data_IF_050774542448
#
_entry.id   IF_050774542448
#
_cell.length_a   1.000
_cell.length_b   1.000
_cell.length_c   1.000
_cell.angle_alpha   90.00
_cell.angle_beta   90.00
_cell.angle_gamma   90.00
#
_symmetry.space_group_name_H-M   'P 1'
#
loop_
_entity.id
_entity.type
_entity.pdbx_description
1 polymer ?
#
# COMPACT_ATOMS: atom_id res chain seq x y z
N UNK A 1 -25.01 20.16 21.15
CA UNK A 1 -24.32 19.44 20.01
C UNK A 1 -25.24 19.22 18.48
N UNK A 2 -25.92 20.21 18.26
CA UNK A 2 -27.41 19.77 17.36
C UNK A 2 -27.07 19.92 15.79
N UNK A 3 -25.31 20.62 15.69
CA UNK A 3 -24.81 20.92 14.19
C UNK A 3 -24.58 19.56 13.50
N UNK A 4 -23.96 18.55 14.49
CA UNK A 4 -23.42 17.30 13.96
C UNK A 4 -24.61 16.38 12.78
N UNK A 5 -25.35 16.26 13.52
CA UNK A 5 -26.22 15.83 13.25
C UNK A 5 -26.93 15.71 11.22
N UNK A 6 -27.29 16.99 11.87
CA UNK A 6 -27.54 17.99 10.80
C UNK A 6 -26.65 17.88 9.34
N UNK A 7 -24.96 17.84 9.70
CA UNK A 7 -24.01 18.16 8.97
C UNK A 7 -23.95 16.59 8.32
N UNK A 8 -24.31 15.28 9.24
CA UNK A 8 -23.82 14.54 8.66
C UNK A 8 -24.70 13.82 7.85
N UNK A 9 -26.26 14.54 8.23
CA UNK A 9 -27.87 13.77 7.46
C UNK A 9 -27.56 14.57 5.95
N UNK A 10 -27.27 16.13 5.84
CA UNK A 10 -26.73 16.65 4.40
C UNK A 10 -25.90 15.86 3.75
N UNK A 11 -24.55 15.56 4.29
CA UNK A 11 -23.35 14.57 3.42
C UNK A 11 -23.92 13.10 3.03
N UNK A 12 -24.67 12.51 4.02
CA UNK A 12 -24.93 11.07 3.69
C UNK A 12 -26.18 10.93 2.44
N UNK A 13 -27.08 12.18 2.67
CA UNK A 13 -28.19 12.35 1.41
C UNK A 13 -27.44 12.51 -0.15
N UNK A 14 -26.94 13.84 0.20
CA UNK A 14 -25.99 14.04 -1.13
C UNK A 14 -25.11 13.39 -1.46
N UNK A 15 -24.26 12.66 -1.06
CA UNK A 15 -23.15 12.15 -1.85
C UNK A 15 -23.57 10.67 -2.16
N UNK A 16 -24.72 10.07 -1.91
CA UNK A 16 -25.34 9.11 -2.29
C UNK A 16 -25.83 9.03 -3.78
N UNK A 17 -26.93 10.89 -4.06
CA UNK A 17 -26.73 11.60 -5.39
C UNK A 17 -26.00 11.44 -6.70
N UNK A 18 -24.43 11.86 -5.34
CA UNK A 18 -23.38 12.41 -6.56
C UNK A 18 -22.71 11.00 -6.89
N UNK A 19 -22.94 10.03 -6.54
CA UNK A 19 -21.94 8.95 -6.67
C UNK A 19 -22.31 8.39 -7.75
N UNK A 20 -24.07 8.17 -7.90
CA UNK A 20 -25.00 7.76 -8.90
C UNK A 20 -25.14 9.10 -10.21
N UNK A 21 -24.53 10.20 -10.03
CA UNK A 21 -24.14 11.04 -11.40
C UNK A 21 -23.42 11.90 -11.32
N UNK A 22 -21.75 11.01 -11.12
CA UNK A 22 -20.54 11.97 -10.86
C UNK A 22 -19.89 12.93 -11.38
N UNK A 23 -20.52 12.40 -12.89
CA UNK A 23 -19.76 13.90 -14.11
C UNK A 23 -20.47 14.46 -14.38
N UNK A 24 -21.66 14.67 -13.77
CA UNK A 24 -22.66 15.94 -13.73
C UNK A 24 -22.63 17.21 -12.57
N UNK A 25 -22.19 16.44 -11.49
CA UNK A 25 -21.59 16.89 -10.18
C UNK A 25 -20.63 18.52 -9.94
N UNK A 26 -20.80 19.28 -9.33
CA UNK A 26 -19.55 20.48 -8.86
C UNK A 26 -18.29 19.74 -8.23
N UNK A 27 -17.93 19.72 -9.22
CA UNK A 27 -16.17 18.92 -8.56
C UNK A 27 -15.78 19.59 -7.17
N UNK A 28 -15.69 20.99 -7.33
CA UNK A 28 -15.16 21.51 -5.90
C UNK A 28 -16.39 21.22 -4.49
N UNK A 29 -18.02 21.49 -4.80
CA UNK A 29 -18.65 20.92 -3.87
C UNK A 29 -18.95 19.30 -3.50
N UNK A 30 -18.40 18.31 -4.06
CA UNK A 30 -17.80 17.07 -3.63
C UNK A 30 -16.41 17.07 -3.06
N UNK A 31 -15.73 17.59 -3.32
CA UNK A 31 -14.19 17.81 -2.91
C UNK A 31 -14.21 18.30 -1.49
N UNK A 32 -15.21 19.21 -0.99
CA UNK A 32 -15.68 20.09 0.14
C UNK A 32 -16.30 18.95 0.62
N UNK A 33 -17.52 18.38 0.74
CA UNK A 33 -18.12 17.25 1.35
C UNK A 33 -17.47 16.26 1.70
N UNK A 34 -16.61 15.74 0.84
CA UNK A 34 -15.51 14.41 1.62
C UNK A 34 -14.88 14.87 2.49
N UNK A 35 -13.85 15.98 2.07
CA UNK A 35 -13.11 16.60 3.51
C UNK A 35 -14.09 16.83 4.61
N UNK A 36 -15.09 17.72 4.49
CA UNK A 36 -15.79 17.32 5.58
C UNK A 36 -16.36 16.27 6.65
N UNK A 37 -16.59 15.32 5.39
CA UNK A 37 -17.35 13.63 6.37
C UNK A 37 -15.83 13.38 6.51
N UNK A 38 -14.62 13.30 6.03
CA UNK A 38 -13.30 12.73 6.74
C UNK A 38 -13.73 13.07 8.30
N UNK A 39 -13.53 14.38 7.75
CA UNK A 39 -12.84 15.33 8.84
C UNK A 39 -13.77 14.98 10.56
N UNK A 40 -15.10 14.79 10.13
CA UNK A 40 -16.25 14.32 11.17
C UNK A 40 -15.64 12.99 11.28
N UNK A 41 -15.71 11.67 10.67
CA UNK A 41 -15.42 10.47 10.62
C UNK A 41 -14.08 10.40 11.77
N UNK A 42 -12.72 11.42 11.72
CA UNK A 42 -12.07 11.63 12.24
C UNK A 42 -11.96 11.97 13.81
N UNK A 43 -12.78 13.16 14.06
CA UNK A 43 -12.70 14.11 15.30
C UNK A 43 -13.88 13.48 15.42
N UNK A 44 -15.01 13.01 15.26
CA UNK A 44 -15.77 12.59 15.83
C UNK A 44 -16.15 11.29 15.68
N UNK A 45 -15.02 10.21 16.08
CA UNK A 45 -15.07 8.75 15.67
C UNK A 45 -15.72 8.15 16.84
N UNK A 46 -15.82 8.61 18.08
CA UNK A 46 -16.68 7.96 18.93
C UNK A 46 -18.10 8.08 18.91
N UNK A 47 -18.93 8.92 18.14
CA UNK A 47 -20.12 9.34 17.41
C UNK A 47 -20.38 8.65 16.23
N UNK A 48 -19.38 8.21 15.71
CA UNK A 48 -19.45 7.90 14.10
C UNK A 48 -18.87 6.54 13.95
N UNK A 49 -17.79 5.68 15.04
CA UNK A 49 -17.44 4.82 14.32
C UNK A 49 -18.88 3.10 14.24
N UNK A 50 -18.39 2.79 13.34
CA UNK A 50 -19.65 1.61 13.38
C UNK A 50 -20.82 2.32 12.54
N UNK A 51 -21.31 3.78 12.84
CA UNK A 51 -22.40 4.61 12.37
C UNK A 51 -22.43 4.43 11.11
N UNK A 52 -24.08 4.33 10.87
CA UNK A 52 -24.58 4.48 9.24
C UNK A 52 -24.21 5.41 8.68
N UNK A 53 -23.66 6.39 8.87
CA UNK A 53 -22.96 7.60 8.37
C UNK A 53 -21.51 7.09 7.90
N UNK A 54 -20.90 6.02 9.11
CA UNK A 54 -19.55 5.84 8.30
C UNK A 54 -19.91 4.92 6.85
N UNK A 55 -20.50 4.42 7.35
CA UNK A 55 -20.86 2.83 6.21
C UNK A 55 -21.84 3.53 5.04
N UNK A 56 -22.40 4.58 5.15
CA UNK A 56 -22.57 5.08 3.78
C UNK A 56 -21.45 6.29 2.85
N UNK A 57 -20.80 6.62 3.75
CA UNK A 57 -19.93 7.57 2.99
C UNK A 57 -18.80 6.42 2.69
N UNK A 58 -17.99 5.82 3.08
CA UNK A 58 -16.96 4.77 3.01
C UNK A 58 -17.61 3.82 1.55
N UNK A 59 -18.59 3.22 1.60
CA UNK A 59 -19.89 2.56 0.69
C UNK A 59 -19.23 3.60 -0.75
N UNK A 60 -20.28 4.68 -0.52
CA UNK A 60 -20.51 6.03 -1.56
C UNK A 60 -18.90 6.26 -2.44
N UNK A 61 -17.95 6.27 -1.42
CA UNK A 61 -16.24 6.64 -2.07
C UNK A 61 -15.86 5.49 -2.57
N UNK A 62 -16.60 4.16 -1.98
CA UNK A 62 -16.02 2.79 -2.69
C UNK A 62 -16.68 3.01 -3.98
N UNK A 63 -18.10 3.01 -4.27
CA UNK A 63 -18.25 3.13 -5.75
C UNK A 63 -17.93 4.10 -6.86
N UNK A 64 -17.46 5.50 -6.03
CA UNK A 64 -16.97 6.15 -7.03
C UNK A 64 -15.72 6.19 -7.20
N UNK A 65 -14.78 5.09 -6.09
CA UNK A 65 -13.70 4.84 -6.59
C UNK A 65 -13.27 3.54 -7.74
N UNK A 66 -14.51 2.42 -7.42
CA UNK A 66 -14.82 1.76 -8.76
C UNK A 66 -15.11 1.98 -10.16
N UNK A 67 -15.40 3.35 -10.48
CA UNK A 67 -16.28 3.47 -11.36
C UNK A 67 -15.18 4.19 -12.72
N UNK A 68 -15.74 4.34 -13.90
CA UNK A 68 -14.41 5.00 -14.67
C UNK A 68 -13.96 6.05 -14.35
N UNK A 69 -12.75 6.36 -15.16
CA UNK A 69 -11.79 7.88 -15.20
C UNK A 69 -13.07 9.04 -15.86
N UNK A 70 -14.10 8.71 -17.03
CA UNK A 70 -14.97 9.48 -17.20
C UNK A 70 -16.32 9.45 -16.43
N UNK A 71 -16.66 9.32 -15.43
CA UNK A 71 -17.12 9.21 -14.25
C UNK A 71 -16.52 10.29 -13.04
N UNK A 72 -16.00 9.42 -12.60
CA UNK A 72 -14.96 9.77 -11.27
C UNK A 72 -13.82 10.35 -11.77
N UNK A 73 -13.62 12.25 -11.55
CA UNK A 73 -12.63 12.57 -12.08
C UNK A 73 -11.01 12.24 -11.15
N UNK A 74 -9.53 12.13 -11.53
CA UNK A 74 -9.03 12.28 -11.12
C UNK A 74 -8.52 12.81 -9.78
N UNK A 75 -9.48 14.23 -9.55
CA UNK A 75 -9.28 14.93 -8.25
C UNK A 75 -9.65 14.42 -6.73
N UNK A 76 -11.18 13.91 -7.21
CA UNK A 76 -12.13 13.13 -6.54
C UNK A 76 -11.73 11.73 -6.07
N UNK A 77 -11.10 10.95 -6.70
CA UNK A 77 -10.50 9.48 -7.10
C UNK A 77 -9.69 10.04 -5.46
N UNK A 78 -8.38 10.68 -5.96
CA UNK A 78 -7.54 11.09 -5.47
C UNK A 78 -7.77 11.26 -3.70
N UNK A 79 -8.42 12.22 -3.91
CA UNK A 79 -9.09 12.98 -2.46
C UNK A 79 -10.12 11.53 -1.75
N UNK A 80 -10.37 10.61 -2.29
CA UNK A 80 -11.03 10.08 -1.33
C UNK A 80 -9.96 8.86 -0.81
N UNK A 81 -9.23 8.70 -1.67
CA UNK A 81 -8.14 7.24 -1.56
C UNK A 81 -6.92 8.06 -0.37
N UNK A 82 -6.53 9.17 -0.38
CA UNK A 82 -5.89 9.51 0.54
C UNK A 82 -6.67 10.32 2.22
N UNK A 83 -8.11 10.26 1.67
CA UNK A 83 -8.95 10.26 3.07
C UNK A 83 -9.15 8.60 3.72
N UNK A 84 -9.20 8.09 2.86
CA UNK A 84 -8.96 6.40 3.11
C UNK A 84 -7.50 6.46 4.48
N UNK A 85 -6.33 6.63 3.70
CA UNK A 85 -5.23 6.44 4.43
C UNK A 85 -5.15 7.15 5.48
N UNK A 86 -5.91 8.43 5.36
CA UNK A 86 -6.29 9.56 6.95
C UNK A 86 -7.01 8.64 7.64
N UNK A 87 -8.02 8.16 7.56
CA UNK A 87 -9.05 7.76 8.48
C UNK A 87 -8.45 6.04 8.98
N UNK A 88 -7.59 5.52 7.94
CA UNK A 88 -6.56 4.29 8.92
C UNK A 88 -5.60 4.73 9.50
N UNK A 89 -4.95 5.66 9.41
CA UNK A 89 -3.83 6.24 10.52
C UNK A 89 -4.14 7.16 11.49
N UNK A 90 -5.55 7.08 11.43
CA UNK A 90 -6.71 7.88 13.04
C UNK A 90 -6.96 6.72 13.57
N UNK A 91 -6.81 5.74 13.17
CA UNK A 91 -7.74 4.35 13.32
C UNK A 91 -9.02 4.85 13.80
N UNK A 92 -9.91 5.86 13.30
CA UNK A 92 -11.39 6.12 13.01
C UNK A 92 -12.26 4.85 12.54
N UNK A 93 -11.90 3.47 12.11
CA UNK A 93 -12.49 2.90 11.14
C UNK A 93 -12.79 1.49 12.42
N UNK A 94 -13.62 0.41 12.14
CA UNK A 94 -13.85 -0.62 12.71
C UNK A 94 -13.55 -1.71 11.76
N UNK A 95 -13.08 -3.03 12.12
CA UNK A 95 -12.04 -3.84 11.71
C UNK A 95 -12.54 -4.23 10.49
N UNK A 96 -14.33 -4.54 10.13
CA UNK A 96 -14.62 -4.50 8.95
C UNK A 96 -14.22 -3.54 7.73
N UNK A 97 -13.97 -2.27 8.12
CA UNK A 97 -13.94 -1.21 7.19
C UNK A 97 -12.97 -1.43 7.20
N UNK A 98 -11.34 -1.59 7.40
CA UNK A 98 -10.30 -1.29 7.47
C UNK A 98 -10.43 -2.77 6.25
N UNK A 99 -10.80 -4.08 6.00
CA UNK A 99 -10.69 -5.24 5.62
C UNK A 99 -11.30 -4.64 4.47
N UNK A 100 -12.27 -3.77 3.86
CA UNK A 100 -12.67 -3.56 2.70
C UNK A 100 -11.34 -2.48 2.14
N UNK A 101 -11.08 -1.83 2.78
CA UNK A 101 -10.05 -0.54 2.11
C UNK A 101 -8.62 -1.51 2.02
N UNK A 102 -8.42 -2.56 2.80
CA UNK A 102 -6.89 -3.40 2.59
C UNK A 102 -7.64 -4.08 1.18
N UNK A 103 -8.95 -4.67 0.36
CA UNK A 103 -9.02 -5.11 -0.49
C UNK A 103 -9.10 -4.60 -1.53
N UNK A 104 -9.66 -3.24 -1.43
CA UNK A 104 -9.95 -2.22 -2.51
C UNK A 104 -8.78 -1.55 -2.92
N UNK A 105 -7.52 -1.61 -2.09
CA UNK A 105 -6.42 -1.25 -2.40
C UNK A 105 -5.29 -2.38 -3.43
N UNK A 106 -5.31 -3.53 -3.00
CA UNK A 106 -5.01 -4.78 -3.93
C UNK A 106 -6.00 -4.69 -5.05
N UNK A 107 -6.70 -4.26 -5.33
CA UNK A 107 -8.13 -4.51 -6.71
C UNK A 107 -7.56 -3.16 -7.65
N UNK A 108 -7.31 -1.88 -6.87
CA UNK A 108 -7.10 -0.79 -7.37
C UNK A 108 -5.59 -0.81 -7.70
N UNK A 109 -4.47 -1.55 -6.90
CA UNK A 109 -3.28 -1.63 -7.93
C UNK A 109 -2.22 -2.62 -8.98
N UNK A 110 -4.02 -3.41 -9.14
CA UNK A 110 -3.34 -4.02 -10.29
C UNK A 110 -4.39 -3.51 -11.51
N UNK A 111 -4.82 -2.19 -11.57
CA UNK A 111 -5.28 -1.40 -12.32
C UNK A 111 -4.47 -0.93 -13.46
N UNK A 112 -3.94 -0.97 -14.77
CA UNK A 112 -3.48 -0.57 -15.75
C UNK A 112 -3.06 1.11 -15.53
N UNK A 113 -3.77 1.99 -14.89
CA UNK A 113 -3.52 3.27 -15.14
C UNK A 113 -2.65 3.55 -14.06
N UNK A 114 -1.02 4.36 -14.34
CA UNK A 114 -0.22 4.43 -13.32
C UNK A 114 -1.06 5.57 -12.30
N UNK A 115 -1.78 6.40 -12.24
CA UNK A 115 -1.99 7.38 -11.54
C UNK A 115 -2.62 7.36 -10.47
N UNK A 116 -3.81 5.88 -10.82
CA UNK A 116 -4.62 4.89 -9.61
C UNK A 116 -3.81 4.09 -9.26
N UNK A 117 -2.79 3.32 -9.59
CA UNK A 117 -2.16 2.45 -9.01
C UNK A 117 -1.20 2.97 -7.99
N UNK A 118 -0.77 4.31 -8.53
CA UNK A 118 0.32 5.24 -7.38
C UNK A 118 -1.04 5.47 -6.23
N UNK A 119 -2.20 5.66 -6.33
CA UNK A 119 -3.16 6.22 -5.23
C UNK A 119 -3.27 4.94 -4.62
N UNK A 120 -3.15 3.76 -5.13
CA UNK A 120 -3.43 2.80 -4.48
C UNK A 120 -2.73 2.23 -3.40
N UNK A 121 -1.56 2.57 -4.22
CA UNK A 121 -0.24 1.83 -3.33
C UNK A 121 -0.13 2.61 -2.38
N UNK A 122 0.17 4.00 -2.19
CA UNK A 122 -0.44 4.93 -0.64
C UNK A 122 -1.10 4.10 0.05
N UNK A 123 -2.46 3.72 -0.15
CA UNK A 123 -3.67 3.25 0.73
C UNK A 123 -2.99 1.59 0.97
N UNK A 124 -2.18 0.75 0.25
CA UNK A 124 -2.03 -0.63 0.41
C UNK A 124 -0.47 -0.41 1.22
N UNK A 125 -0.04 0.41 1.49
CA UNK A 125 1.80 0.57 2.16
C UNK A 125 0.59 1.50 3.79
N UNK A 126 0.01 2.14 4.04
CA UNK A 126 -0.75 2.66 5.01
C UNK A 126 -1.63 1.64 5.56
N UNK A 127 -1.87 0.92 4.99
CA UNK A 127 -2.89 0.07 5.46
C UNK A 127 -2.10 -1.27 6.64
N UNK A 128 -0.91 -2.08 5.87
CA UNK A 128 0.17 -2.68 6.16
C UNK A 128 1.01 -2.05 7.70
N UNK A 129 0.99 -0.81 7.65
CA UNK A 129 1.50 0.11 8.77
C UNK A 129 0.94 0.42 9.70
N UNK A 130 -0.94 0.00 9.49
CA UNK A 130 -1.63 0.39 10.29
C UNK A 130 -2.20 -0.61 10.71
N UNK A 131 -2.16 -1.75 10.66
CA UNK A 131 -2.58 -3.29 11.12
C UNK A 131 -2.54 -3.25 12.21
N UNK A 132 -3.56 -3.29 12.92
CA UNK A 132 -3.97 -3.16 14.37
C UNK A 132 -2.86 -4.35 15.31
N UNK A 133 -2.08 -3.81 15.96
CA UNK A 133 -1.12 -4.45 16.92
C UNK A 133 -2.07 -5.20 17.72
N UNK A 134 -1.28 -6.35 17.33
CA UNK A 134 -0.91 -7.52 18.16
C UNK A 134 0.85 -6.99 18.87
N UNK A 135 1.18 -5.48 18.45
CA UNK A 135 2.14 -4.33 19.48
C UNK A 135 1.59 -4.22 20.42
N UNK A 136 0.89 -4.89 21.41
CA UNK A 136 0.19 -4.19 22.48
C UNK A 136 0.90 -2.69 22.90
N UNK A 137 0.22 -1.74 23.16
CA UNK A 137 1.01 -0.23 24.09
C UNK A 137 0.27 -0.77 25.45
N UNK A 138 1.64 -1.85 25.89
CA UNK A 138 2.11 -2.29 26.97
C UNK A 138 2.53 -0.50 27.45
N UNK A 139 1.71 -0.08 28.01
CA UNK A 139 2.29 1.55 28.65
C UNK A 139 3.08 0.71 30.00
N UNK A 140 4.68 0.59 29.85
CA UNK A 140 5.12 0.32 30.61
C UNK A 140 6.66 0.05 30.17
N UNK A 141 7.32 1.35 30.71
CA UNK A 141 8.89 1.30 30.33
C UNK A 141 9.67 0.27 29.82
N UNK A 142 10.73 1.01 29.04
CA UNK A 142 12.18 0.05 28.79
C UNK A 142 12.20 -0.87 27.60
N UNK A 143 12.17 -0.56 26.54
CA UNK A 143 12.90 -1.19 25.36
C UNK A 143 13.44 -1.04 23.78
N UNK A 144 14.07 0.04 23.29
CA UNK A 144 14.55 0.53 21.85
C UNK A 144 14.76 -0.40 20.97
N UNK A 145 14.20 -1.79 21.58
CA UNK A 145 14.77 -2.88 20.99
C UNK A 145 13.87 -4.09 20.87
N UNK A 146 12.30 -3.31 20.23
CA UNK A 146 11.33 -4.28 19.97
C UNK A 146 11.22 -5.15 18.15
N UNK A 147 12.68 -6.16 18.52
CA UNK A 147 12.74 -7.35 17.38
C UNK A 147 11.33 -7.31 16.92
N UNK A 148 10.83 -7.27 15.93
CA UNK A 148 9.16 -7.59 15.64
C UNK A 148 8.68 -9.19 16.19
N UNK A 149 7.93 -9.09 17.49
CA UNK A 149 7.05 -10.83 17.55
C UNK A 149 7.32 -11.36 16.04
N UNK A 150 7.35 -12.89 16.58
CA UNK A 150 6.97 -13.75 15.28
C UNK A 150 5.62 -13.59 14.74
N UNK A 151 5.39 -12.61 13.53
CA UNK A 151 4.21 -12.64 12.77
C UNK A 151 3.35 -14.09 12.51
N UNK A 152 2.07 -14.05 12.75
CA UNK A 152 1.06 -14.77 12.64
C UNK A 152 1.63 -15.57 11.12
N UNK A 153 1.72 -16.61 10.69
CA UNK A 153 2.35 -17.33 9.52
C UNK A 153 1.21 -17.16 8.32
N UNK A 154 0.04 -16.68 8.50
CA UNK A 154 -1.34 -16.30 7.78
C UNK A 154 -0.96 -14.57 7.62
N UNK A 155 -0.43 -13.86 8.41
CA UNK A 155 -0.18 -12.70 8.36
C UNK A 155 1.33 -12.44 7.57
N UNK A 156 2.26 -13.37 7.81
CA UNK A 156 3.70 -12.83 6.83
C UNK A 156 2.97 -13.04 5.39
N UNK A 157 2.00 -14.66 5.45
CA UNK A 157 1.51 -14.79 3.73
C UNK A 157 0.73 -13.90 3.43
N UNK A 158 0.11 -13.36 3.63
CA UNK A 158 -0.67 -11.98 3.33
C UNK A 158 -0.29 -10.54 3.01
N UNK A 159 1.08 -10.70 3.71
CA UNK A 159 2.06 -9.81 3.58
C UNK A 159 2.95 -9.92 2.25
N UNK A 160 3.35 -11.58 1.90
CA UNK A 160 4.21 -12.21 0.63
C UNK A 160 3.20 -11.80 -0.59
N UNK A 161 2.04 -11.81 -0.54
CA UNK A 161 1.52 -11.70 -1.69
C UNK A 161 1.51 -10.34 -2.23
N UNK A 162 1.05 -9.46 -0.71
CA UNK A 162 1.30 -7.77 -0.69
C UNK A 162 2.38 -7.36 -1.64
N UNK A 163 3.46 -8.23 -1.24
CA UNK A 163 5.22 -7.65 -1.89
C UNK A 163 4.88 -8.62 -3.20
N UNK A 164 4.46 -9.71 -3.74
CA UNK A 164 4.26 -9.67 -4.59
C UNK A 164 3.60 -9.08 -6.22
N UNK A 165 2.71 -8.75 -5.75
CA UNK A 165 1.91 -7.34 -6.50
C UNK A 165 2.79 -6.01 -6.60
N UNK A 166 3.95 -5.82 -5.58
CA UNK A 166 4.49 -4.25 -5.64
C UNK A 166 5.63 -5.12 -6.69
N UNK A 167 6.42 -6.41 -7.09
CA UNK A 167 7.03 -6.61 -8.07
C UNK A 167 6.70 -6.99 -9.38
N UNK A 168 4.94 -7.22 -9.12
CA UNK A 168 4.37 -7.31 -10.50
C UNK A 168 3.96 -6.10 -11.15
N UNK A 169 3.84 -5.04 -10.45
CA UNK A 169 4.16 -3.57 -10.93
C UNK A 169 5.58 -2.81 -11.41
N UNK A 170 6.49 -3.18 -10.94
CA UNK A 170 8.03 -3.23 -11.27
C UNK A 170 7.52 -3.89 -12.42
N UNK A 171 7.46 -5.03 -12.91
CA UNK A 171 7.03 -5.87 -14.19
C UNK A 171 6.38 -5.07 -15.37
N UNK A 172 5.26 -4.98 -14.86
CA UNK A 172 4.07 -4.38 -15.78
C UNK A 172 3.51 -3.12 -15.80
N UNK A 173 4.19 -2.40 -14.69
CA UNK A 173 4.09 -1.14 -14.38
C UNK A 173 4.45 0.06 -15.62
N UNK A 174 4.40 1.56 -15.95
CA UNK A 174 4.96 2.26 -16.37
C UNK A 174 6.32 2.56 -16.03
N UNK A 175 7.01 3.14 -16.52
CA UNK A 175 8.93 3.58 -15.65
C UNK A 175 8.54 4.28 -14.46
N UNK A 176 8.33 5.47 -14.79
CA UNK A 176 7.91 6.24 -13.35
C UNK A 176 7.38 5.21 -11.94
N UNK A 177 6.10 4.78 -12.79
CA UNK A 177 5.66 3.88 -11.68
C UNK A 177 6.53 2.74 -11.03
N UNK A 178 7.25 2.22 -12.05
CA UNK A 178 7.99 0.95 -11.68
C UNK A 178 9.12 1.56 -10.68
N UNK A 179 9.37 3.07 -11.20
CA UNK A 179 10.73 3.57 -10.72
C UNK A 179 10.15 3.84 -9.12
N UNK A 180 9.27 4.26 -8.80
CA UNK A 180 8.25 4.70 -7.25
C UNK A 180 8.44 3.27 -6.53
N UNK A 181 7.66 2.18 -6.64
CA UNK A 181 7.83 1.23 -6.59
C UNK A 181 9.29 0.16 -6.16
N UNK A 182 10.00 0.25 -6.96
CA UNK A 182 11.22 -0.25 -6.27
C UNK A 182 12.20 0.22 -5.39
N UNK A 183 11.61 2.23 -5.20
CA UNK A 183 12.04 2.91 -4.37
C UNK A 183 11.90 2.54 -3.16
N UNK A 184 10.56 2.75 -3.03
CA UNK A 184 9.64 2.20 -1.56
C UNK A 184 10.08 0.73 -1.08
N UNK A 185 10.30 -0.27 -2.04
CA UNK A 185 9.89 -1.76 -1.77
C UNK A 185 11.62 -2.21 -0.78
N UNK A 186 12.84 -1.65 -1.16
CA UNK A 186 13.91 -2.10 0.18
C UNK A 186 13.41 -1.72 1.28
N UNK A 187 12.89 -0.57 1.80
CA UNK A 187 12.56 -0.24 3.33
C UNK A 187 11.30 -0.97 3.80
N UNK A 188 10.26 -1.50 2.57
CA UNK A 188 9.27 -1.70 3.50
C UNK A 188 9.98 -4.01 3.33
N UNK A 189 10.35 -4.02 2.42
CA UNK A 189 10.81 -5.24 2.90
C UNK A 189 11.66 -5.67 4.17
N UNK A 190 12.29 -4.82 4.22
CA UNK A 190 13.50 -4.90 5.56
C UNK A 190 11.95 -4.43 6.90
N UNK A 191 11.32 -3.99 6.77
CA UNK A 191 10.29 -3.60 8.18
C UNK A 191 8.95 -5.07 7.99
N UNK A 192 9.06 -5.78 6.99
CA UNK A 192 7.76 -6.46 7.14
C UNK A 192 8.77 -7.91 7.31
N UNK A 193 9.79 -8.25 6.66
CA UNK A 193 9.99 -9.54 6.73
C UNK A 193 11.69 -9.93 7.14
N UNK A 194 12.00 -11.15 7.86
CA UNK A 194 13.16 -11.26 7.78
C UNK A 194 13.86 -11.54 6.52
N UNK A 195 15.15 -11.10 6.49
CA UNK A 195 15.71 -10.94 4.99
C UNK A 195 15.88 -12.90 4.44
N UNK A 196 16.23 -13.88 4.80
CA UNK A 196 15.49 -15.23 4.38
C UNK A 196 14.48 -15.23 3.45
N UNK A 197 13.74 -14.79 4.00
CA UNK A 197 12.05 -15.15 3.21
C UNK A 197 12.31 -14.11 1.84
N UNK A 198 13.10 -13.24 1.87
CA UNK A 198 12.61 -11.98 0.74
C UNK A 198 14.07 -12.05 -0.26
N UNK A 199 15.05 -12.83 0.29
CA UNK A 199 16.26 -13.04 -0.65
C UNK A 199 16.27 -13.57 -1.90
N UNK A 200 15.78 -14.93 -1.80
CA UNK A 200 15.40 -15.36 -3.23
C UNK A 200 14.33 -14.98 -3.91
N UNK A 201 13.71 -14.23 -3.49
CA UNK A 201 12.09 -13.60 -4.21
C UNK A 201 13.31 -12.61 -4.79
N UNK A 202 14.05 -11.26 -4.19
CA UNK A 202 14.37 -10.06 -5.09
C UNK A 202 15.41 -10.54 -5.73
N UNK A 203 16.50 -11.76 -5.48
CA UNK A 203 16.98 -11.95 -6.63
C UNK A 203 16.65 -12.81 -8.03
N UNK A 204 15.61 -13.46 -7.71
CA UNK A 204 14.93 -14.52 -8.85
C UNK A 204 14.44 -13.28 -9.71
N UNK A 205 13.55 -12.03 -9.18
CA UNK A 205 13.33 -10.83 -9.69
C UNK A 205 14.30 -10.44 -10.53
N UNK A 206 15.48 -10.05 -9.89
CA UNK A 206 16.58 -9.03 -10.83
C UNK A 206 17.14 -10.28 -11.86
N UNK A 207 17.33 -11.72 -12.05
CA UNK A 207 17.68 -12.40 -12.58
C UNK A 207 16.55 -13.11 -13.85
N UNK A 208 15.44 -12.46 -13.74
CA UNK A 208 14.51 -12.97 -14.25
C UNK A 208 14.41 -12.57 -16.18
N UNK A 209 14.73 -13.25 -16.68
CA UNK A 209 14.73 -12.89 -18.41
C UNK A 209 13.22 -11.91 -18.55
N UNK A 210 11.69 -11.92 -17.74
CA UNK A 210 10.71 -11.28 -17.99
C UNK A 210 11.24 -9.91 -17.41
N UNK A 211 12.17 -9.80 -16.25
CA UNK A 211 12.09 -8.06 -16.13
C UNK A 211 12.57 -6.86 -17.08
N UNK A 212 11.17 -6.39 -17.06
CA UNK A 212 11.66 -5.11 -18.25
C UNK A 212 12.79 -4.46 -17.63
N UNK A 213 12.82 -4.20 -16.46
CA UNK A 213 13.54 -2.82 -15.51
C UNK A 213 14.82 -3.73 -15.23
N UNK A 214 15.59 -4.49 -15.27
CA UNK A 214 16.75 -5.19 -14.39
C UNK A 214 18.00 -3.76 -13.60
N UNK A 215 17.76 -2.66 -14.01
CA UNK A 215 18.50 -1.74 -13.38
C UNK A 215 17.69 -0.85 -12.34
N UNK A 216 16.12 -1.14 -12.20
CA UNK A 216 15.70 -0.88 -11.04
C UNK A 216 15.84 -1.92 -10.44
N UNK A 217 15.48 -3.14 -10.52
CA UNK A 217 15.74 -4.41 -9.83
C UNK A 217 17.33 -4.56 -9.09
N UNK A 218 18.61 -3.94 -9.75
CA UNK A 218 19.60 -3.68 -9.47
C UNK A 218 20.38 -2.90 -7.79
N UNK A 219 18.97 -1.84 -8.02
CA UNK A 219 18.94 -1.34 -7.16
C UNK A 219 18.17 -1.70 -5.87
N UNK A 220 17.18 -2.10 -6.00
CA UNK A 220 16.62 -3.32 -4.98
C UNK A 220 17.88 -4.30 -4.19
N UNK A 221 18.22 -4.53 -5.33
CA UNK A 221 19.43 -5.90 -3.99
C UNK A 221 20.33 -5.45 -3.98
N UNK A 222 21.15 -4.17 -4.09
CA UNK A 222 21.86 -2.86 -4.16
C UNK A 222 21.39 -2.63 -2.47
N UNK A 223 20.35 -1.92 -2.16
CA UNK A 223 19.35 -1.44 -0.66
C UNK A 223 19.04 -2.65 -0.02
N UNK A 224 18.78 -3.94 -0.54
CA UNK A 224 18.95 -4.95 0.51
C UNK A 224 19.42 -5.29 1.28
N UNK A 225 21.31 -5.48 0.18
CA UNK A 225 22.19 -6.55 1.21
C UNK A 225 23.07 -5.20 1.11
N UNK A 226 23.05 -3.79 1.01
CA UNK A 226 23.28 -2.61 2.30
C UNK A 226 22.97 -2.99 3.60
N UNK A 227 21.24 -3.03 3.88
CA UNK A 227 20.98 -3.47 4.86
C UNK A 227 21.16 -4.48 5.62
N UNK A 228 21.61 -5.34 4.93
CA UNK A 228 22.16 -6.48 5.88
C UNK A 228 23.41 -6.68 6.21
N UNK A 229 24.51 -5.39 5.52
CA UNK A 229 25.69 -5.18 6.04
C UNK A 229 25.42 -4.13 6.80
N UNK A 230 25.05 -3.06 7.72
CA UNK A 230 24.32 -2.61 8.61
C UNK A 230 23.80 -2.73 9.71
N UNK A 231 22.93 -4.42 9.26
CA UNK A 231 22.96 -4.62 10.09
C UNK A 231 23.55 -6.01 10.84
N UNK A 232 25.47 -6.07 10.46
CA UNK A 232 26.11 -6.85 10.55
C UNK A 232 25.96 -8.28 9.88
N UNK A 233 24.91 -8.80 9.07
CA UNK A 233 25.13 -9.85 8.71
C UNK A 233 25.72 -9.91 7.14
N UNK A 234 26.94 -9.73 7.53
CA UNK A 234 27.71 -9.88 6.46
C UNK A 234 28.30 -11.38 5.41
N UNK A 235 28.24 -12.04 6.45
CA UNK A 235 28.14 -13.17 6.21
C UNK A 235 27.42 -14.10 5.32
N UNK A 236 25.83 -13.84 5.89
CA UNK A 236 24.64 -13.83 4.97
C UNK A 236 24.70 -13.56 3.73
N UNK A 237 25.06 -12.11 3.40
CA UNK A 237 25.30 -11.49 1.95
C UNK A 237 26.78 -12.46 1.04
N UNK A 238 27.15 -12.97 1.60
CA UNK A 238 28.27 -13.89 0.99
C UNK A 238 27.37 -15.52 0.41
N UNK A 239 26.90 -16.00 1.65
CA UNK A 239 26.29 -16.85 1.20
C UNK A 239 25.47 -16.81 0.28
N UNK A 240 24.40 -15.61 -0.18
CA UNK A 240 23.51 -15.28 -1.41
C UNK A 240 23.95 -15.11 -2.40
N UNK A 241 25.65 -14.52 -2.32
CA UNK A 241 26.13 -14.19 -3.54
C UNK A 241 26.34 -15.66 -4.65
N UNK A 242 27.33 -16.30 -3.40
CA UNK A 242 28.12 -17.65 -3.58
C UNK A 242 26.63 -18.42 -4.50
N UNK A 243 25.66 -18.75 -3.66
CA UNK A 243 24.09 -19.96 -3.64
C UNK A 243 23.48 -18.79 -5.57
N UNK A 244 23.78 -17.89 -5.27
CA UNK A 244 23.38 -17.05 -7.11
C UNK A 244 24.36 -17.02 -8.26
N UNK A 245 25.42 -17.38 -7.75
CA UNK A 245 26.20 -17.84 -8.66
C UNK A 245 26.23 -18.67 -10.17
N UNK A 246 25.62 -19.90 -9.78
CA UNK A 246 25.12 -20.51 -10.82
C UNK A 246 24.11 -19.93 -11.86
N UNK A 247 23.13 -18.93 -11.34
CA UNK A 247 22.26 -18.29 -12.21
C UNK A 247 22.44 -17.47 -12.73
N UNK A 248 23.51 -16.19 -12.02
CA UNK A 248 24.29 -15.50 -13.20
C UNK A 248 24.91 -15.77 -14.22
N UNK A 249 25.70 -16.75 -13.86
CA UNK A 249 26.43 -17.63 -15.50
C UNK A 249 25.22 -18.21 -16.36
N UNK A 250 24.07 -18.96 -15.87
CA UNK A 250 23.41 -19.55 -17.14
C UNK A 250 22.60 -18.68 -17.28
N UNK A 251 22.28 -17.35 -17.43
CA UNK A 251 21.35 -15.94 -17.73
C UNK A 251 21.70 -15.63 -19.05
N UNK A 252 20.77 -15.29 -20.14
CA UNK A 252 20.82 -15.29 -21.46
C UNK A 252 20.00 -13.36 -21.50
N UNK A 253 21.20 -12.84 -22.45
CA UNK A 253 22.37 -13.07 -23.23
C UNK A 253 23.41 -13.16 -22.38
N UNK A 254 24.23 -13.52 -22.97
CA UNK A 254 25.51 -13.70 -22.37
C UNK A 254 26.21 -11.97 -21.98
N UNK A 255 25.94 -11.27 -22.79
CA UNK A 255 25.90 -9.20 -22.60
C UNK A 255 25.12 -9.34 -21.20
N UNK A 256 23.95 -9.66 -21.11
CA UNK A 256 23.19 -9.56 -19.48
C UNK A 256 23.87 -10.52 -18.62
N UNK A 257 24.03 -11.21 -18.76
CA UNK A 257 25.02 -11.90 -17.40
C UNK A 257 26.23 -11.41 -17.24
N UNK A 258 26.98 -10.95 -17.86
CA UNK A 258 27.70 -10.05 -17.70
C UNK A 258 27.68 -8.83 -16.78
N UNK A 259 26.67 -7.91 -17.49
CA UNK A 259 26.17 -6.89 -16.89
C UNK A 259 25.92 -6.96 -15.15
N UNK A 260 24.94 -8.15 -14.98
CA UNK A 260 24.33 -8.96 -13.81
C UNK A 260 25.08 -8.81 -12.84
N UNK A 261 26.64 -9.35 -13.22
CA UNK A 261 27.50 -10.32 -12.25
C UNK A 261 28.13 -9.22 -11.68
#
# INVERSE_FOLDING_TARGET
QVFVPMVTDYIATNIKAISNSSSSACQKHVLVMLSVGFYIMEYYSDLTAGSDFTRVILQQCVTMVLMSDESTSWLVYHAIMVGFERLLVAHALGSQERDMLKKLSVDRLCLPSPMHALSALGLLLTSMYTAEDGRGVSSDDDDIHQQMQPQDPEEILLAMERVSIMFDRIRKGYPPEAKAVAFILPPFLNDFFPPQDIMNKVIGEFLSNQQPHPQLMATVVFKVFGNLHRNGQTQSVRDWVMLSLSNFTQRTPVAMAIWSL
#
